data_IF_421560169223
#
_entry.id   IF_421560169223
#
_cell.length_a   1.000
_cell.length_b   1.000
_cell.length_c   1.000
_cell.angle_alpha   90.00
_cell.angle_beta   90.00
_cell.angle_gamma   90.00
#
_symmetry.space_group_name_H-M   'P 1'
#
loop_
_entity.id
_entity.type
_entity.pdbx_description
1 polymer ?
#
# COMPACT_ATOMS: atom_id res chain seq x y z
N UNK A 1 -0.79 50.05 4.95
CA UNK A 1 0.30 48.78 5.16
C UNK A 1 0.03 48.14 4.26
N UNK A 2 1.21 47.51 3.48
CA UNK A 2 1.32 46.99 2.25
C UNK A 2 1.75 45.35 2.25
N UNK A 3 0.95 44.59 2.65
CA UNK A 3 1.42 43.46 2.72
C UNK A 3 1.55 42.41 1.48
N UNK A 4 3.08 42.45 1.30
CA UNK A 4 3.29 41.63 -0.41
C UNK A 4 3.22 40.23 0.36
N UNK A 5 2.53 39.68 -0.19
CA UNK A 5 2.46 37.77 -0.01
C UNK A 5 2.87 37.31 -1.17
N UNK A 6 4.37 37.07 -1.01
CA UNK A 6 4.99 36.73 -2.18
C UNK A 6 4.52 35.41 -2.70
N UNK A 7 3.47 35.08 -3.31
CA UNK A 7 3.34 33.33 -3.99
C UNK A 7 4.94 32.62 -4.91
N UNK A 8 5.72 32.27 -3.62
CA UNK A 8 7.06 31.27 -4.06
C UNK A 8 6.19 30.37 -5.32
N UNK A 9 6.26 30.48 -6.76
CA UNK A 9 5.61 29.46 -7.88
C UNK A 9 6.11 28.11 -6.90
N UNK A 10 5.69 27.14 -6.42
CA UNK A 10 5.85 25.76 -6.37
C UNK A 10 6.00 24.85 -7.53
N UNK A 11 6.65 24.68 -8.53
CA UNK A 11 6.68 23.96 -9.28
C UNK A 11 6.98 22.68 -8.74
N UNK A 12 5.25 22.25 -8.89
CA UNK A 12 4.82 20.90 -8.23
C UNK A 12 5.55 19.77 -9.30
N UNK A 13 6.84 19.21 -9.08
CA UNK A 13 7.07 18.12 -9.95
C UNK A 13 6.37 16.62 -10.16
N UNK A 14 5.97 16.44 -10.85
CA UNK A 14 5.36 14.80 -10.76
C UNK A 14 6.03 13.55 -11.58
N UNK A 15 6.49 12.86 -10.50
CA UNK A 15 7.24 11.64 -11.52
C UNK A 15 6.74 10.23 -11.04
N UNK A 16 6.61 9.32 -11.84
CA UNK A 16 5.71 8.08 -12.18
C UNK A 16 7.42 7.08 -12.15
N UNK A 17 7.07 6.48 -11.05
CA UNK A 17 8.05 5.26 -11.03
C UNK A 17 7.21 4.00 -10.87
N UNK A 18 8.13 3.06 -11.94
CA UNK A 18 8.12 1.95 -11.94
C UNK A 18 8.73 0.85 -10.74
N UNK A 19 8.08 0.49 -9.66
CA UNK A 19 8.99 -0.41 -8.54
C UNK A 19 9.30 -1.60 -9.03
N UNK A 20 9.35 -2.37 -10.35
CA UNK A 20 9.46 -3.34 -10.28
C UNK A 20 10.79 -3.18 -10.79
N UNK A 21 11.50 -2.45 -11.44
CA UNK A 21 12.81 -2.43 -11.94
C UNK A 21 13.82 -2.11 -10.47
N UNK A 22 15.26 -2.35 -10.61
CA UNK A 22 16.22 -2.13 -9.80
C UNK A 22 16.05 -0.73 -9.06
N UNK A 23 16.11 -0.03 -10.45
CA UNK A 23 16.54 1.63 -10.10
C UNK A 23 15.35 2.09 -9.71
N UNK A 24 13.97 1.84 -9.74
CA UNK A 24 13.07 2.32 -10.00
C UNK A 24 12.49 1.62 -7.91
N UNK A 25 12.92 0.60 -7.51
CA UNK A 25 12.88 0.13 -6.30
C UNK A 25 13.75 1.59 -5.50
N UNK A 26 15.02 1.73 -6.19
CA UNK A 26 15.92 2.65 -5.14
C UNK A 26 15.33 4.07 -4.98
N UNK A 27 14.62 4.63 -6.22
CA UNK A 27 13.54 5.96 -6.17
C UNK A 27 12.81 6.29 -5.28
N UNK A 28 11.75 4.99 -5.07
CA UNK A 28 11.14 4.67 -4.31
C UNK A 28 11.14 4.83 -2.40
N UNK A 29 12.39 4.15 -2.41
CA UNK A 29 12.72 4.06 -1.19
C UNK A 29 13.22 5.20 -0.93
N UNK A 30 14.45 6.00 -1.47
CA UNK A 30 14.18 7.11 -1.68
C UNK A 30 13.42 8.54 -1.03
N UNK A 31 11.96 8.19 -2.37
CA UNK A 31 11.06 9.16 -1.80
C UNK A 31 10.09 8.76 -0.41
N UNK A 32 10.25 7.72 -0.03
CA UNK A 32 9.63 7.28 1.32
C UNK A 32 10.55 8.27 2.32
N UNK A 33 11.47 8.15 2.54
CA UNK A 33 12.32 8.49 3.43
C UNK A 33 12.79 9.88 3.28
N UNK A 34 12.24 10.63 2.18
CA UNK A 34 12.19 12.45 1.78
C UNK A 34 10.94 12.58 2.65
N UNK A 35 9.98 11.69 2.29
CA UNK A 35 8.26 11.93 2.62
C UNK A 35 8.35 11.77 4.16
N UNK A 36 9.36 10.95 5.02
CA UNK A 36 9.41 10.98 6.38
C UNK A 36 10.04 11.92 6.77
N UNK A 37 10.46 13.12 6.35
CA UNK A 37 11.78 13.85 6.62
C UNK A 37 11.34 15.34 6.31
N UNK A 38 10.79 15.72 5.17
CA UNK A 38 10.82 16.70 4.90
C UNK A 38 9.28 17.00 3.63
N UNK A 39 9.07 18.23 4.84
CA UNK A 39 7.37 18.49 4.34
C UNK A 39 7.51 18.85 2.94
N UNK A 40 7.61 18.31 1.99
CA UNK A 40 7.34 18.32 0.48
C UNK A 40 7.23 17.08 -0.80
N UNK A 41 7.28 15.76 0.00
CA UNK A 41 7.03 14.49 -0.74
C UNK A 41 5.54 14.28 -0.16
N UNK A 42 4.88 13.82 -1.40
CA UNK A 42 3.71 13.72 -1.13
C UNK A 42 3.63 12.00 -2.36
N UNK A 43 3.81 10.69 -1.38
CA UNK A 43 3.53 9.64 -1.86
C UNK A 43 2.16 9.08 -2.70
N UNK A 44 1.67 9.27 -3.63
CA UNK A 44 0.10 8.83 -4.24
C UNK A 44 0.74 7.43 -4.86
N UNK A 45 0.11 6.17 -3.94
CA UNK A 45 -0.06 4.42 -4.85
C UNK A 45 -1.31 4.49 -5.19
N UNK A 46 -1.26 4.11 -6.65
CA UNK A 46 -2.47 3.52 -7.13
C UNK A 46 -2.52 1.91 -6.70
N UNK A 47 -2.74 1.37 -5.79
CA UNK A 47 -2.09 0.07 -5.19
C UNK A 47 -3.45 -0.51 -6.00
N UNK A 48 -3.16 -0.99 -7.38
CA UNK A 48 -3.80 -2.42 -7.77
C UNK A 48 -4.09 -3.50 -6.69
N UNK A 49 -5.15 -3.91 -6.41
CA UNK A 49 -5.14 -5.53 -5.53
C UNK A 49 -4.33 -6.51 -6.33
N UNK A 50 -3.89 -6.75 -5.52
CA UNK A 50 -3.18 -8.43 -5.66
C UNK A 50 -4.22 -9.55 -6.71
N UNK A 51 -5.20 -9.05 -6.47
CA UNK A 51 -6.26 -10.34 -6.30
C UNK A 51 -7.58 -9.89 -6.50
N UNK A 52 -8.67 -10.66 -7.12
CA UNK A 52 -9.73 -10.12 -7.84
C UNK A 52 -10.85 -9.48 -6.34
N UNK A 53 -11.66 -8.92 -7.08
CA UNK A 53 -12.65 -8.44 -5.59
C UNK A 53 -13.25 -9.33 -4.77
N UNK A 54 -13.53 -10.28 -5.19
CA UNK A 54 -13.50 -11.44 -4.12
C UNK A 54 -12.99 -12.21 -3.19
N UNK A 55 -11.58 -12.40 -3.71
CA UNK A 55 -10.70 -12.93 -2.98
C UNK A 55 -9.93 -11.86 -2.11
N UNK A 56 -10.05 -10.98 -2.62
CA UNK A 56 -9.46 -9.20 -1.55
C UNK A 56 -10.42 -9.20 -0.36
N UNK A 57 -11.39 -9.61 -0.78
CA UNK A 57 -12.91 -9.34 0.26
C UNK A 57 -12.41 -10.46 1.43
N UNK A 58 -12.69 -11.92 0.64
CA UNK A 58 -12.19 -12.88 2.20
C UNK A 58 -10.57 -12.66 2.49
N UNK A 59 -9.65 -12.24 2.17
CA UNK A 59 -8.46 -11.83 2.77
C UNK A 59 -8.73 -10.98 3.77
N UNK A 60 -9.58 -9.65 3.39
CA UNK A 60 -10.26 -8.93 4.70
C UNK A 60 -10.85 -9.27 5.51
N UNK A 61 -11.84 -10.44 5.11
CA UNK A 61 -12.64 -10.87 6.30
C UNK A 61 -11.71 -12.02 6.92
N UNK A 62 -11.05 -12.20 6.68
CA UNK A 62 -10.16 -13.99 7.91
C UNK A 62 -9.16 -12.56 8.30
N UNK A 63 -8.54 -11.69 8.16
CA UNK A 63 -7.83 -10.63 8.27
C UNK A 63 -8.42 -10.36 10.41
N UNK A 64 -9.90 -9.95 9.89
CA UNK A 64 -10.45 -9.10 10.71
C UNK A 64 -11.20 -10.53 11.59
N UNK A 65 -10.93 -11.95 11.45
CA UNK A 65 -11.40 -13.25 12.58
C UNK A 65 -12.82 -13.86 12.04
N UNK A 66 -13.37 -13.31 10.72
CA UNK A 66 -14.48 -13.69 10.29
C UNK A 66 -14.51 -15.28 9.22
N UNK A 67 -14.89 -16.11 9.80
CA UNK A 67 -14.62 -17.24 8.23
C UNK A 67 -13.56 -18.27 8.71
N UNK A 68 -12.94 -17.77 10.14
CA UNK A 68 -11.65 -18.75 10.39
C UNK A 68 -12.15 -19.98 11.06
N UNK A 69 -11.89 -21.65 10.42
CA UNK A 69 -12.05 -22.78 10.81
C UNK A 69 -10.67 -22.78 11.70
N UNK A 70 -10.68 -23.53 12.86
CA UNK A 70 -9.36 -23.63 13.37
C UNK A 70 -9.35 -25.37 13.43
N UNK A 71 -8.12 -25.23 13.21
CA UNK A 71 -7.66 -27.06 13.67
C UNK A 71 -6.80 -27.32 14.25
N UNK A 72 -6.59 -28.17 15.02
CA UNK A 72 -5.85 -28.85 16.03
C UNK A 72 -4.62 -29.50 15.39
N UNK A 73 -4.78 -30.54 14.67
CA UNK A 73 -4.40 -31.62 13.46
C UNK A 73 -4.48 -31.31 12.17
N UNK A 74 -3.49 -32.33 11.55
CA UNK A 74 -3.32 -32.32 10.16
C UNK A 74 -4.88 -33.33 10.02
N UNK A 75 -5.09 -34.46 10.31
CA UNK A 75 -6.63 -34.75 10.21
C UNK A 75 -7.46 -34.42 10.34
N UNK A 76 -7.62 -33.86 11.17
CA UNK A 76 -9.40 -32.73 11.96
C UNK A 76 -9.53 -31.77 10.59
N UNK A 77 -7.59 -31.13 10.23
CA UNK A 77 -7.93 -30.18 8.99
C UNK A 77 -8.58 -30.39 7.68
N UNK A 78 -8.29 -32.03 7.49
CA UNK A 78 -8.70 -32.50 5.86
C UNK A 78 -10.23 -33.39 5.98
N UNK A 79 -10.51 -33.45 7.20
CA UNK A 79 -12.24 -33.96 7.70
C UNK A 79 -13.18 -32.54 7.25
N UNK A 80 -12.64 -31.14 7.86
CA UNK A 80 -13.21 -30.24 8.03
C UNK A 80 -13.30 -29.63 6.97
N UNK A 81 -11.83 -29.96 5.80
CA UNK A 81 -12.46 -29.34 4.17
C UNK A 81 -13.04 -30.13 3.62
N UNK A 82 -13.17 -31.21 3.59
CA UNK A 82 -13.99 -32.44 2.85
C UNK A 82 -16.08 -32.04 3.24
N UNK A 83 -16.11 -31.52 4.42
CA UNK A 83 -17.64 -31.63 4.45
C UNK A 83 -17.80 -30.22 3.35
#
# INVERSE_FOLDING_TARGET
MLYICETKDFDMTTITINKRTKAGKLIFEMAKLLSEKEKGVVISEDEKPRYNTETEKVIKDVRLGVGIIKADSVDELFEKLKS
#
